data_IF_631482639267
#
_entry.id   IF_631482639267
#
_cell.length_a   1.000
_cell.length_b   1.000
_cell.length_c   1.000
_cell.angle_alpha   90.00
_cell.angle_beta   90.00
_cell.angle_gamma   90.00
#
_symmetry.space_group_name_H-M   'P 1'
#
loop_
_entity.id
_entity.type
_entity.pdbx_description
1 polymer ?
#
# COMPACT_ATOMS: atom_id res chain seq x y z
N UNK A 1 4.24 -6.33 3.17
CA UNK A 1 4.07 -5.95 2.01
C UNK A 1 2.30 -4.64 2.51
N UNK A 2 1.75 -4.88 3.13
CA UNK A 2 0.54 -4.36 3.24
C UNK A 2 0.59 -2.85 4.37
N UNK A 3 1.85 -2.80 4.68
CA UNK A 3 1.67 -1.82 5.67
C UNK A 3 2.31 -0.06 4.87
N UNK A 4 1.56 -0.09 3.33
CA UNK A 4 0.97 0.64 2.37
C UNK A 4 -0.01 1.33 3.27
N UNK A 5 -1.26 0.80 3.37
CA UNK A 5 -2.44 1.51 4.36
C UNK A 5 -1.91 1.65 5.44
N UNK A 6 -0.30 1.11 6.05
CA UNK A 6 -0.75 1.39 7.51
C UNK A 6 0.92 2.61 7.93
N UNK A 7 1.37 3.39 6.84
CA UNK A 7 2.46 4.10 7.05
C UNK A 7 2.45 5.20 8.33
N UNK A 8 1.10 5.60 8.51
CA UNK A 8 1.28 6.95 9.96
C UNK A 8 0.56 6.78 10.94
N UNK A 9 1.12 6.92 11.62
CA UNK A 9 1.15 7.15 13.33
C UNK A 9 0.61 5.95 14.26
N UNK A 10 2.35 5.19 14.63
CA UNK A 10 2.09 4.86 15.95
C UNK A 10 1.69 5.04 17.15
N UNK A 11 0.44 4.98 17.73
CA UNK A 11 -0.32 6.04 18.51
C UNK A 11 -0.18 4.74 19.51
N UNK A 12 0.82 5.23 20.51
CA UNK A 12 0.52 5.00 21.86
C UNK A 12 0.18 6.71 22.07
N UNK A 13 -1.09 6.49 22.64
CA UNK A 13 -2.19 7.50 23.52
C UNK A 13 -1.96 8.97 22.96
N UNK A 14 -3.11 9.09 22.24
CA UNK A 14 -4.17 10.63 22.95
C UNK A 14 -5.41 10.67 22.20
N UNK A 15 -6.68 10.65 23.36
CA UNK A 15 -7.79 10.96 23.31
C UNK A 15 -8.19 12.20 22.61
N UNK A 16 -8.46 12.35 20.90
CA UNK A 16 -9.07 13.57 20.96
C UNK A 16 -10.77 13.46 21.00
N UNK A 17 -11.35 14.07 21.53
CA UNK A 17 -12.83 14.52 21.57
C UNK A 17 -13.49 15.34 20.72
N UNK A 18 -14.51 14.97 19.77
CA UNK A 18 -15.29 16.33 19.19
C UNK A 18 -14.69 17.52 19.42
N UNK A 19 -14.51 18.63 17.98
CA UNK A 19 -15.60 19.44 18.53
C UNK A 19 -15.30 19.98 17.26
N UNK A 20 -15.34 20.44 16.17
CA UNK A 20 -15.47 21.22 14.79
C UNK A 20 -17.54 21.30 13.65
N UNK A 21 -17.77 22.05 14.13
CA UNK A 21 -18.71 22.08 12.84
C UNK A 21 -18.37 22.69 11.96
N UNK A 22 -18.77 21.83 10.46
CA UNK A 22 -18.38 22.25 9.42
C UNK A 22 -20.34 22.33 8.68
N UNK A 23 -20.59 23.49 7.89
CA UNK A 23 -21.64 23.16 7.30
C UNK A 23 -21.68 22.50 5.54
N UNK A 24 -22.81 22.45 5.57
CA UNK A 24 -23.28 21.57 4.15
C UNK A 24 -22.94 22.17 2.87
N UNK A 25 -22.08 21.86 1.93
CA UNK A 25 -21.93 22.24 0.92
C UNK A 25 -22.15 21.43 -0.41
N UNK A 26 -23.40 21.37 -1.26
CA UNK A 26 -24.06 20.20 -1.63
C UNK A 26 -23.16 19.98 -3.00
N UNK A 27 -23.71 18.74 -3.21
CA UNK A 27 -22.75 17.65 -4.11
C UNK A 27 -24.27 17.06 -5.03
N UNK A 28 -23.84 17.40 -6.61
CA UNK A 28 -24.79 16.96 -7.85
C UNK A 28 -25.38 15.48 -7.55
N UNK A 29 -26.52 15.43 -7.49
CA UNK A 29 -26.94 14.35 -7.47
C UNK A 29 -26.96 13.85 -8.45
N UNK A 30 -26.80 12.34 -9.55
CA UNK A 30 -26.64 11.70 -10.43
C UNK A 30 -25.98 10.15 -9.76
N UNK A 31 -27.25 9.36 -9.13
CA UNK A 31 -27.04 8.04 -9.52
C UNK A 31 -28.25 7.81 -9.84
N UNK A 32 -27.89 6.90 -10.58
CA UNK A 32 -29.37 5.42 -11.00
C UNK A 32 -29.68 4.77 -9.28
N UNK A 33 -31.14 5.05 -9.30
CA UNK A 33 -31.10 4.08 -8.51
C UNK A 33 -31.64 2.34 -8.88
N UNK A 34 -31.06 1.60 -7.75
CA UNK A 34 -31.01 0.48 -8.42
C UNK A 34 -32.16 -0.10 -7.47
N UNK A 35 -33.26 -0.85 -8.05
CA UNK A 35 -33.92 -1.22 -7.42
C UNK A 35 -33.67 -2.84 -6.43
N UNK A 36 -34.05 -2.75 -5.24
CA UNK A 36 -33.66 -3.32 -3.81
C UNK A 36 -33.85 -4.82 -4.51
N UNK A 37 -33.15 -6.40 -4.75
CA UNK A 37 -33.56 -7.78 -4.43
C UNK A 37 -33.61 -7.37 -2.75
N UNK A 38 -35.10 -8.34 -2.09
CA UNK A 38 -35.31 -8.85 -0.87
C UNK A 38 -34.35 -9.71 -0.34
N UNK A 39 -33.83 -8.86 0.41
CA UNK A 39 -32.61 -9.50 1.57
C UNK A 39 -33.07 -10.34 2.07
N UNK A 40 -32.46 -11.93 1.97
CA UNK A 40 -32.41 -12.95 2.98
C UNK A 40 -30.73 -12.71 3.59
N UNK A 41 -31.43 -12.83 5.30
CA UNK A 41 -30.42 -12.44 6.45
C UNK A 41 -29.28 -13.36 6.02
N UNK A 42 -28.23 -12.92 5.39
CA UNK A 42 -26.99 -13.78 5.98
C UNK A 42 -26.68 -13.83 7.32
N UNK A 43 -26.50 -14.71 8.23
CA UNK A 43 -26.19 -15.10 9.60
C UNK A 43 -24.53 -14.28 9.20
N UNK A 44 -24.15 -13.09 9.64
CA UNK A 44 -22.58 -12.86 9.48
C UNK A 44 -21.71 -13.27 11.31
N UNK A 45 -20.87 -14.26 11.30
CA UNK A 45 -20.16 -14.02 12.06
C UNK A 45 -19.53 -13.18 11.80
N UNK A 46 -18.94 -12.18 12.77
CA UNK A 46 -18.69 -10.65 12.85
C UNK A 46 -17.19 -10.90 12.35
N UNK A 47 -16.53 -10.22 11.56
CA UNK A 47 -15.72 -10.65 11.21
C UNK A 47 -14.28 -9.57 12.60
N UNK A 48 -13.12 -10.37 12.67
CA UNK A 48 -11.98 -10.87 13.90
C UNK A 48 -11.88 -8.53 13.57
N UNK A 49 -12.18 -8.42 14.66
CA UNK A 49 -11.90 -7.05 15.34
C UNK A 49 -9.87 -7.19 14.89
N UNK A 50 -10.32 -5.60 14.27
CA UNK A 50 -8.90 -5.25 13.85
C UNK A 50 -8.17 -4.69 15.37
N UNK A 51 -7.11 -5.94 15.35
CA UNK A 51 -6.09 -5.68 16.76
C UNK A 51 -5.01 -5.59 16.58
N UNK A 52 -4.45 -5.21 15.35
CA UNK A 52 -3.27 -4.65 14.85
C UNK A 52 -3.17 -3.61 15.02
N UNK A 53 -2.05 -2.63 15.02
CA UNK A 53 -1.98 -1.34 15.46
C UNK A 53 -1.23 -0.84 14.43
N UNK A 54 -2.63 -0.64 13.20
CA UNK A 54 -2.56 -0.15 11.91
C UNK A 54 -2.66 1.35 11.80
N UNK A 55 -1.08 2.06 11.17
CA UNK A 55 -0.98 3.19 11.22
C UNK A 55 -2.26 4.10 10.05
N UNK A 56 -3.00 3.74 10.13
CA UNK A 56 -4.12 4.09 9.27
C UNK A 56 -5.09 3.64 9.54
N UNK A 57 -6.75 4.13 9.89
CA UNK A 57 -7.96 3.62 9.24
C UNK A 57 -8.08 3.35 8.31
N UNK A 58 -8.24 2.00 7.79
CA UNK A 58 -8.30 1.74 6.63
C UNK A 58 -9.64 2.48 5.92
N UNK A 59 -10.59 2.71 6.46
CA UNK A 59 -11.49 4.03 6.00
C UNK A 59 -11.84 4.88 6.91
N UNK A 60 -10.67 6.08 6.73
CA UNK A 60 -10.79 6.83 7.51
C UNK A 60 -11.66 7.83 7.64
N UNK A 61 -12.13 8.82 8.33
CA UNK A 61 -13.01 9.74 8.49
C UNK A 61 -12.72 10.64 7.60
N UNK A 62 -12.25 10.84 6.60
CA UNK A 62 -11.81 11.48 5.61
C UNK A 62 -12.34 10.20 4.08
N UNK A 63 -12.67 9.20 4.70
CA UNK A 63 -13.30 8.15 3.38
C UNK A 63 -14.65 8.66 3.14
N UNK A 64 -15.69 9.19 2.23
CA UNK A 64 -17.11 8.94 1.94
C UNK A 64 -17.58 7.55 2.85
N UNK A 65 -18.62 7.74 3.28
CA UNK A 65 -19.25 6.48 3.75
C UNK A 65 -19.79 5.67 2.81
N UNK A 66 -20.20 5.87 1.73
CA UNK A 66 -20.19 4.19 0.54
C UNK A 66 -19.27 4.68 0.02
N UNK A 67 -17.82 4.56 0.32
CA UNK A 67 -16.86 4.21 -0.09
C UNK A 67 -16.14 3.00 1.14
N UNK A 68 -16.80 3.04 2.56
CA UNK A 68 -16.15 2.31 3.32
C UNK A 68 -15.59 0.79 3.42
N UNK A 69 -16.89 0.75 2.94
CA UNK A 69 -16.85 -0.72 2.58
C UNK A 69 -16.25 -1.69 1.82
N UNK A 70 -16.16 -1.10 0.76
CA UNK A 70 -15.52 -1.84 -0.75
C UNK A 70 -14.30 -1.38 -0.76
N UNK A 71 -13.92 -0.69 0.40
CA UNK A 71 -12.56 -0.07 0.63
C UNK A 71 -11.75 -0.88 1.81
N UNK A 72 -12.56 -1.60 2.76
CA UNK A 72 -12.60 -2.28 3.51
C UNK A 72 -12.06 -4.11 2.68
N UNK A 73 -12.96 -4.22 1.86
CA UNK A 73 -13.12 -5.22 1.54
C UNK A 73 -12.25 -5.73 0.58
N UNK A 74 -11.51 -4.18 0.21
CA UNK A 74 -10.38 -5.03 -0.74
C UNK A 74 -9.06 -4.80 -0.29
N UNK A 75 -9.21 -4.31 1.10
CA UNK A 75 -8.04 -4.08 2.23
C UNK A 75 -7.65 -5.84 3.15
N UNK A 76 -9.14 -6.26 3.30
CA UNK A 76 -9.10 -7.53 3.84
C UNK A 76 -8.47 -8.83 2.78
N UNK A 77 -8.79 -8.76 1.77
CA UNK A 77 -8.27 -9.10 0.76
C UNK A 77 -6.89 -9.44 0.66
N UNK A 78 -6.38 -8.00 0.28
CA UNK A 78 -5.43 -7.86 0.34
C UNK A 78 -4.36 -8.42 1.55
N UNK A 79 -4.49 -7.58 2.42
CA UNK A 79 -3.70 -8.04 3.65
C UNK A 79 -4.04 -9.98 4.40
N UNK A 80 -5.07 -10.31 4.05
CA UNK A 80 -4.86 -11.90 4.02
C UNK A 80 -4.15 -12.31 2.94
N UNK A 81 -4.01 -12.31 1.79
CA UNK A 81 -3.32 -12.44 0.80
C UNK A 81 -1.54 -12.29 1.37
N UNK A 82 -1.57 -10.91 1.96
CA UNK A 82 -0.30 -11.01 2.60
C UNK A 82 0.12 -11.64 3.55
N UNK A 83 -0.68 -12.13 4.40
CA UNK A 83 -0.29 -12.89 5.78
C UNK A 83 -0.19 -14.14 5.39
N UNK A 84 -0.94 -14.86 4.28
CA UNK A 84 -0.67 -16.07 3.59
C UNK A 84 0.51 -16.38 3.19
N UNK A 85 1.03 -15.04 2.37
CA UNK A 85 2.48 -15.25 1.61
C UNK A 85 3.48 -14.79 2.75
N UNK A 86 3.46 -14.46 4.32
CA UNK A 86 4.30 -13.87 5.34
C UNK A 86 4.55 -14.36 6.19
N UNK A 87 3.53 -14.44 6.95
CA UNK A 87 3.11 -14.71 8.13
C UNK A 87 3.11 -15.93 8.77
N UNK A 88 3.60 -16.54 9.98
CA UNK A 88 3.86 -17.93 10.91
C UNK A 88 5.10 -18.90 10.22
N UNK A 89 5.38 -20.15 10.43
CA UNK A 89 6.25 -20.46 10.19
C UNK A 89 6.10 -21.77 8.95
N UNK A 90 5.06 -21.57 8.09
CA UNK A 90 4.53 -22.33 6.98
C UNK A 90 5.48 -22.63 5.94
N UNK A 91 5.85 -23.60 5.61
CA UNK A 91 6.87 -24.16 4.30
C UNK A 91 6.37 -23.02 2.91
N UNK A 92 7.79 -23.02 1.93
CA UNK A 92 7.03 -21.71 1.26
C UNK A 92 6.13 -22.65 0.10
N UNK A 93 6.33 -24.05 0.05
CA UNK A 93 5.32 -24.92 -0.55
C UNK A 93 3.82 -24.82 -0.28
N UNK A 94 3.90 -24.97 1.19
CA UNK A 94 2.49 -24.58 1.68
C UNK A 94 1.87 -23.39 1.35
N UNK A 95 2.79 -22.02 1.24
CA UNK A 95 2.18 -20.75 1.45
C UNK A 95 1.56 -20.63 0.07
N UNK A 96 2.44 -21.30 -0.92
CA UNK A 96 2.06 -21.10 -2.49
C UNK A 96 1.03 -22.32 -2.67
N UNK A 97 0.75 -23.33 -2.25
CA UNK A 97 -0.87 -23.66 -1.91
C UNK A 97 -1.63 -23.32 -1.53
N UNK A 98 -1.40 -22.46 -0.21
CA UNK A 98 -2.76 -21.49 -0.20
C UNK A 98 -3.00 -20.53 -0.55
N UNK A 99 -1.86 -19.73 -1.70
CA UNK A 99 -2.08 -18.29 -2.62
C UNK A 99 -2.71 -19.12 -3.45
N UNK A 100 -2.91 -20.33 -4.27
CA UNK A 100 -3.61 -20.48 -5.16
C UNK A 100 -5.13 -21.07 -4.67
N UNK A 101 -5.07 -21.52 -3.70
CA UNK A 101 -6.33 -22.05 -3.19
C UNK A 101 -7.25 -20.32 -3.23
N UNK A 102 -6.54 -19.75 -2.54
CA UNK A 102 -7.17 -18.24 -2.77
C UNK A 102 -7.21 -17.38 -3.75
N UNK A 103 -6.48 -17.66 -4.70
CA UNK A 103 -7.07 -17.52 -5.83
C UNK A 103 -8.12 -17.89 -6.47
N UNK A 104 -8.10 -19.26 -6.38
CA UNK A 104 -9.54 -19.91 -6.64
C UNK A 104 -10.44 -19.62 -6.04
N UNK A 105 -10.80 -19.24 -4.77
CA UNK A 105 -11.71 -18.54 -3.93
C UNK A 105 -12.40 -16.82 -4.57
N UNK A 106 -11.04 -16.32 -4.85
CA UNK A 106 -11.22 -15.51 -5.88
C UNK A 106 -12.28 -15.43 -7.16
N UNK A 107 -11.82 -16.05 -7.70
CA UNK A 107 -12.38 -16.53 -9.19
C UNK A 107 -13.52 -17.20 -8.91
N UNK A 108 -14.42 -17.80 -8.01
CA UNK A 108 -15.52 -18.12 -7.42
C UNK A 108 -16.24 -16.61 -7.19
N UNK A 109 -15.72 -16.29 -6.22
CA UNK A 109 -16.63 -15.11 -5.64
C UNK A 109 -16.20 -13.63 -7.19
N UNK A 110 -15.70 -13.83 -8.10
CA UNK A 110 -15.94 -12.90 -9.40
C UNK A 110 -16.85 -13.42 -9.91
N UNK A 111 -17.29 -14.81 -9.78
CA UNK A 111 -18.52 -14.95 -10.63
C UNK A 111 -19.88 -14.82 -9.65
N UNK A 112 -19.85 -14.36 -8.37
CA UNK A 112 -20.84 -14.65 -7.03
C UNK A 112 -21.00 -15.68 -6.45
N UNK A 113 -20.34 -16.68 -6.63
CA UNK A 113 -19.81 -17.90 -6.14
C UNK A 113 -18.94 -17.57 -4.99
N UNK A 114 -19.94 -17.73 -3.42
CA UNK A 114 -18.85 -17.77 -2.29
C UNK A 114 -19.22 -19.39 -1.61
N UNK A 115 -17.78 -19.50 -0.97
CA UNK A 115 -18.48 -20.72 -0.66
C UNK A 115 -18.57 -20.13 1.49
N UNK A 116 -19.92 -20.25 1.67
CA UNK A 116 -19.86 -19.43 3.01
C UNK A 116 -19.42 -20.32 4.35
N UNK A 117 -19.02 -21.39 4.13
CA UNK A 117 -18.63 -22.02 5.05
C UNK A 117 -16.99 -22.36 5.01
N UNK A 118 -16.54 -21.86 4.09
CA UNK A 118 -14.87 -21.35 3.53
C UNK A 118 -14.17 -20.84 4.74
N UNK A 119 -12.38 -20.96 4.66
CA UNK A 119 -12.24 -19.99 5.50
C UNK A 119 -11.67 -18.32 5.41
N UNK A 120 -12.04 -18.18 4.06
CA UNK A 120 -12.26 -16.97 3.68
C UNK A 120 -13.48 -16.42 3.49
N UNK A 121 -14.51 -16.61 4.05
CA UNK A 121 -16.35 -16.29 3.65
C UNK A 121 -16.07 -15.28 4.17
N UNK A 122 -15.25 -14.80 5.37
CA UNK A 122 -15.44 -12.86 5.62
C UNK A 122 -14.79 -12.07 5.16
N UNK A 123 -13.63 -12.37 4.09
CA UNK A 123 -13.04 -12.14 3.13
C UNK A 123 -13.80 -11.65 1.76
N UNK A 124 -14.45 -13.06 1.29
CA UNK A 124 -14.79 -12.95 -0.45
C UNK A 124 -16.36 -12.87 -0.12
N UNK A 125 -17.12 -12.82 1.46
CA UNK A 125 -18.60 -12.27 0.84
C UNK A 125 -18.96 -10.55 0.53
N UNK A 126 -18.29 -9.98 1.41
CA UNK A 126 -17.96 -8.71 0.99
C UNK A 126 -17.34 -8.62 -0.20
N UNK A 127 -16.41 -8.69 -0.63
CA UNK A 127 -15.48 -8.80 -1.57
C UNK A 127 -16.39 -9.16 -2.79
N UNK A 128 -16.97 -10.15 -3.18
CA UNK A 128 -18.06 -10.43 -4.07
C UNK A 128 -18.85 -9.11 -4.45
N UNK A 129 -19.53 -8.94 -3.04
CA UNK A 129 -20.73 -8.02 -3.18
C UNK A 129 -19.87 -6.50 -3.96
N UNK A 130 -18.82 -6.02 -3.39
CA UNK A 130 -18.04 -5.06 -4.01
C UNK A 130 -17.49 -4.94 -5.44
N UNK A 131 -17.17 -6.42 -5.63
CA UNK A 131 -16.86 -6.50 -7.51
C UNK A 131 -18.24 -6.37 -7.85
N UNK A 132 -19.13 -7.20 -7.66
CA UNK A 132 -20.38 -6.91 -8.52
C UNK A 132 -20.95 -5.32 -8.21
N UNK A 133 -21.16 -4.79 -7.75
CA UNK A 133 -21.81 -3.37 -7.20
C UNK A 133 -20.93 -2.43 -7.72
N UNK A 134 -19.25 -2.87 -7.92
CA UNK A 134 -18.33 -1.25 -8.45
C UNK A 134 -17.79 -1.80 -9.66
N UNK A 135 -17.99 -2.83 -10.62
CA UNK A 135 -17.92 -3.59 -11.43
C UNK A 135 -16.05 -3.37 -11.54
N UNK A 136 -15.61 -3.91 -10.03
CA UNK A 136 -14.05 -3.76 -9.71
C UNK A 136 -13.72 -4.85 -10.97
N UNK A 137 -12.07 -4.02 -11.46
CA UNK A 137 -11.28 -4.89 -12.57
C UNK A 137 -10.73 -5.91 -11.72
N UNK A 138 -10.98 -6.62 -12.04
CA UNK A 138 -10.94 -8.35 -11.14
C UNK A 138 -9.30 -8.68 -11.53
N UNK A 139 -8.79 -8.06 -12.58
CA UNK A 139 -7.47 -8.63 -12.71
C UNK A 139 -6.89 -7.75 -11.50
N UNK A 140 -6.76 -6.78 -11.15
CA UNK A 140 -6.01 -6.09 -10.27
C UNK A 140 -5.82 -6.47 -9.11
N UNK A 141 -7.07 -7.52 -8.81
CA UNK A 141 -6.68 -8.59 -7.46
C UNK A 141 -5.92 -9.42 -7.60
N UNK A 142 -6.06 -10.09 -9.05
CA UNK A 142 -5.02 -11.47 -9.14
C UNK A 142 -3.70 -10.75 -9.63
N UNK A 143 -3.25 -9.65 -9.71
CA UNK A 143 -1.89 -8.37 -10.18
C UNK A 143 -1.31 -8.76 -8.65
N UNK A 144 -2.16 -8.69 -7.76
CA UNK A 144 -1.48 -8.84 -6.53
C UNK A 144 -1.21 -9.97 -5.77
N UNK A 145 -2.19 -11.17 -6.10
CA UNK A 145 -1.84 -12.31 -5.74
C UNK A 145 -0.68 -13.12 -6.76
N UNK A 146 -0.16 -12.75 -7.94
CA UNK A 146 1.08 -12.66 -8.59
C UNK A 146 2.21 -12.12 -7.77
N UNK A 147 2.21 -11.19 -7.60
CA UNK A 147 3.34 -10.38 -6.26
C UNK A 147 3.40 -11.38 -5.27
N UNK A 148 2.40 -11.46 -4.34
CA UNK A 148 2.61 -12.75 -3.30
C UNK A 148 3.45 -13.37 -3.53
N UNK A 149 3.22 -14.57 -4.89
CA UNK A 149 3.63 -15.54 -5.52
C UNK A 149 4.77 -15.23 -5.51
N UNK A 150 5.50 -14.38 -6.25
CA UNK A 150 6.33 -14.22 -6.45
C UNK A 150 7.33 -13.60 -5.12
N UNK A 151 6.92 -12.71 -4.04
CA UNK A 151 7.46 -13.12 -2.59
C UNK A 151 7.94 -13.69 -2.05
N UNK A 152 7.16 -15.34 -2.02
CA UNK A 152 7.46 -16.22 -1.66
C UNK A 152 8.53 -17.30 -2.27
N UNK A 153 8.42 -17.04 -3.40
CA UNK A 153 9.59 -17.37 -4.47
C UNK A 153 11.00 -16.90 -4.61
N UNK A 154 11.00 -16.04 -4.74
CA UNK A 154 12.33 -14.87 -4.29
C UNK A 154 13.16 -15.31 -2.98
N UNK A 155 11.48 -15.38 -1.98
CA UNK A 155 12.49 -15.16 -0.24
C UNK A 155 13.02 -16.87 -0.29
N UNK A 156 12.39 -17.89 -0.89
CA UNK A 156 12.71 -19.16 -1.03
C UNK A 156 13.70 -19.54 -1.88
N UNK A 157 14.03 -18.61 -2.88
CA UNK A 157 15.24 -19.30 -3.57
C UNK A 157 16.27 -17.46 -3.71
N UNK A 158 16.36 -17.13 -2.71
CA UNK A 158 17.59 -16.14 -1.82
C UNK A 158 17.45 -15.36 -3.44
N UNK A 159 16.98 -14.92 -4.32
CA UNK A 159 16.57 -13.85 -5.20
C UNK A 159 16.63 -12.54 -5.24
N UNK A 160 17.38 -11.74 -5.02
CA UNK A 160 17.22 -10.40 -5.46
C UNK A 160 16.49 -9.63 -6.74
N UNK A 161 16.51 -8.38 -6.99
CA UNK A 161 15.64 -7.87 -8.77
C UNK A 161 17.15 -7.53 -9.04
N UNK A 162 17.43 -7.80 -10.11
CA UNK A 162 18.46 -7.67 -11.29
C UNK A 162 18.77 -6.40 -11.62
N UNK A 163 17.88 -5.70 -11.49
CA UNK A 163 17.84 -4.50 -12.25
C UNK A 163 16.26 -3.37 -11.36
N UNK A 164 17.12 -1.87 -11.83
CA UNK A 164 15.66 -1.30 -11.19
C UNK A 164 14.01 -1.52 -12.12
N UNK A 165 14.10 -1.65 -13.08
CA UNK A 165 13.09 -1.79 -14.17
C UNK A 165 12.39 -3.39 -13.65
N UNK A 166 13.03 -4.69 -13.17
CA UNK A 166 12.07 -6.10 -12.57
C UNK A 166 11.86 -5.04 -11.14
N UNK A 167 12.37 -4.50 -9.74
CA UNK A 167 12.07 -3.98 -9.17
C UNK A 167 10.44 -3.08 -9.13
N UNK A 168 10.77 -2.39 -10.51
CA UNK A 168 9.05 -1.77 -11.13
C UNK A 168 7.87 -2.03 -11.46
N UNK A 169 8.87 -3.45 -12.15
CA UNK A 169 7.24 -4.75 -12.50
C UNK A 169 7.09 -5.09 -11.30
N UNK A 170 7.50 -5.78 -10.17
CA UNK A 170 7.14 -6.28 -8.93
C UNK A 170 6.33 -5.23 -8.58
N UNK A 171 6.38 -3.55 -8.77
CA UNK A 171 5.57 -2.87 -7.83
C UNK A 171 4.34 -2.71 -8.71
N UNK A 172 4.65 -2.49 -10.35
CA UNK A 172 3.45 -2.84 -10.69
C UNK A 172 2.20 -3.61 -10.78
N UNK A 173 2.48 -4.89 -10.11
CA UNK A 173 1.66 -5.82 -9.38
C UNK A 173 1.62 -5.67 -7.98
N UNK A 174 2.30 -5.41 -7.00
CA UNK A 174 2.45 -5.42 -5.42
C UNK A 174 1.32 -4.01 -5.24
N UNK A 175 2.01 -3.05 -5.98
CA UNK A 175 1.12 -1.37 -5.18
C UNK A 175 0.16 -1.21 -6.08
N UNK A 176 0.50 -0.39 -8.02
CA UNK A 176 -0.34 -0.06 -8.32
C UNK A 176 -1.70 -0.24 -8.62
N UNK A 177 -2.42 -1.71 -8.45
CA UNK A 177 -2.70 -2.67 -8.10
C UNK A 177 -4.20 -1.41 -7.12
N UNK A 178 -3.63 -1.29 -5.93
CA UNK A 178 -4.87 -0.51 -4.92
C UNK A 178 -5.01 0.43 -4.89
N UNK A 179 -3.95 1.18 -5.66
CA UNK A 179 -4.06 2.84 -6.45
C UNK A 179 -5.19 3.04 -7.27
N UNK A 180 -5.35 1.86 -8.39
CA UNK A 180 -6.17 2.11 -9.47
C UNK A 180 -7.63 1.10 -8.80
N UNK A 181 -7.68 0.79 -7.93
CA UNK A 181 -9.30 -0.04 -7.32
C UNK A 181 -9.04 1.32 -6.45
N UNK A 182 -8.47 2.32 -6.27
CA UNK A 182 -9.52 3.47 -5.39
C UNK A 182 -9.90 4.02 -6.51
N UNK A 183 -8.88 4.57 -7.39
CA UNK A 183 -9.69 5.29 -8.27
C UNK A 183 -10.78 5.33 -9.17
N UNK A 184 -10.23 3.76 -9.26
CA UNK A 184 -12.03 3.56 -9.62
C UNK A 184 -13.57 3.41 -9.19
N UNK A 185 -13.05 3.12 -7.54
CA UNK A 185 -13.87 3.20 -6.60
C UNK A 185 -14.65 4.90 -6.71
N UNK A 186 -13.74 5.94 -6.92
CA UNK A 186 -13.65 6.95 -7.02
C UNK A 186 -14.26 7.58 -8.19
N UNK A 187 -14.38 7.07 -9.56
CA UNK A 187 -15.02 7.14 -10.86
C UNK A 187 -14.12 7.92 -11.31
N UNK A 188 -12.69 7.31 -11.57
CA UNK A 188 -11.52 8.12 -12.18
C UNK A 188 -10.60 6.86 -12.80
N UNK A 189 -10.57 7.12 -14.56
CA UNK A 189 -10.29 6.16 -15.12
C UNK A 189 -9.59 7.15 -16.29
N UNK A 190 -9.32 8.33 -16.31
CA UNK A 190 -8.28 8.67 -17.37
C UNK A 190 -7.33 8.28 -17.68
N UNK A 191 -6.48 8.47 -18.36
CA UNK A 191 -4.99 7.84 -18.22
C UNK A 191 -3.86 8.60 -17.20
N UNK A 192 -3.97 9.83 -17.43
CA UNK A 192 -3.15 11.09 -16.55
C UNK A 192 -3.04 10.31 -15.06
N UNK A 193 -4.26 10.08 -14.75
CA UNK A 193 -4.50 9.98 -13.17
C UNK A 193 -3.82 8.55 -12.82
N UNK A 194 -4.39 7.48 -14.08
CA UNK A 194 -4.09 5.93 -13.76
C UNK A 194 -2.55 5.95 -13.52
N UNK A 195 -1.45 7.07 -14.62
CA UNK A 195 -0.32 6.95 -14.39
C UNK A 195 0.54 7.84 -13.19
N UNK A 196 -0.48 8.66 -12.93
CA UNK A 196 -0.09 9.47 -11.87
C UNK A 196 0.21 8.77 -10.50
N UNK A 197 -1.09 7.72 -10.30
CA UNK A 197 -1.36 6.39 -9.40
C UNK A 197 -0.34 5.47 -9.13
N UNK A 198 -0.05 5.10 -10.55
CA UNK A 198 1.46 4.14 -10.50
C UNK A 198 2.31 4.38 -10.05
N UNK A 199 2.77 5.60 -10.35
CA UNK A 199 3.99 6.67 -9.77
C UNK A 199 3.86 6.83 -8.50
N UNK A 200 2.75 7.13 -7.69
CA UNK A 200 2.27 7.81 -6.07
C UNK A 200 2.81 6.06 -5.66
N UNK A 201 2.17 4.88 -5.89
CA UNK A 201 1.83 3.60 -5.47
C UNK A 201 3.43 3.29 -6.30
N UNK A 202 4.02 3.16 -6.82
CA UNK A 202 5.46 3.02 -6.75
C UNK A 202 6.63 3.81 -6.04
N UNK A 203 6.33 4.39 -5.53
CA UNK A 203 7.41 5.52 -5.20
C UNK A 203 6.94 5.33 -3.45
N UNK A 204 5.75 4.87 -2.72
CA UNK A 204 5.27 4.58 -1.64
C UNK A 204 6.19 2.85 -1.35
N UNK A 205 5.83 2.32 -2.52
CA UNK A 205 6.97 0.84 -2.13
C UNK A 205 8.14 1.20 -2.08
N UNK A 206 9.04 1.83 -2.72
CA UNK A 206 10.25 1.78 -2.95
C UNK A 206 10.29 2.41 -1.77
N UNK A 207 9.90 3.43 -1.12
CA UNK A 207 10.14 4.15 0.29
C UNK A 207 10.07 3.38 1.29
N UNK A 208 9.29 2.26 1.81
CA UNK A 208 9.24 0.99 2.86
C UNK A 208 10.18 -0.27 1.99
N UNK A 209 10.99 -0.34 1.11
CA UNK A 209 11.75 -0.73 0.84
C UNK A 209 13.31 -0.19 1.63
N UNK A 210 13.31 0.97 1.27
CA UNK A 210 14.61 1.87 1.94
C UNK A 210 14.07 2.34 3.54
N UNK A 211 12.95 1.89 3.73
CA UNK A 211 12.75 2.57 5.36
C UNK A 211 13.25 0.84 6.23
N UNK A 212 12.93 -0.46 5.52
CA UNK A 212 12.86 -1.57 6.19
C UNK A 212 13.93 -2.76 6.36
N UNK A 213 15.41 -2.30 5.49
CA UNK A 213 16.06 -3.13 5.14
C UNK A 213 16.61 -3.61 6.73
N UNK A 214 16.92 -3.18 7.52
CA UNK A 214 16.92 -3.58 8.78
C UNK A 214 15.99 -5.39 9.72
N UNK A 215 14.88 -5.15 8.68
CA UNK A 215 14.27 -6.29 8.83
C UNK A 215 13.68 -7.37 8.00
N UNK A 216 14.19 -6.22 6.53
CA UNK A 216 14.32 -7.37 5.28
C UNK A 216 15.48 -8.45 5.14
N UNK A 217 16.58 -7.44 5.23
CA UNK A 217 17.91 -8.23 4.88
C UNK A 217 17.98 -9.61 5.50
N UNK A 218 17.46 -10.07 7.22
CA UNK A 218 17.48 -11.05 8.06
C UNK A 218 16.98 -12.18 7.31
N UNK A 219 15.26 -11.47 6.49
CA UNK A 219 14.66 -12.65 6.56
C UNK A 219 14.76 -13.17 4.84
N UNK A 220 16.73 -12.30 4.98
CA UNK A 220 17.10 -13.11 3.08
C UNK A 220 16.27 -12.33 1.61
N UNK A 221 15.95 -10.91 2.38
CA UNK A 221 14.68 -9.93 1.49
C UNK A 221 15.95 -8.98 0.94
N UNK A 222 16.14 -8.80 -0.39
CA UNK A 222 17.07 -7.32 -0.71
C UNK A 222 16.24 -6.77 -1.35
N UNK A 223 15.87 -5.48 -1.60
CA UNK A 223 15.30 -4.67 -3.00
C UNK A 223 15.99 -3.55 -3.19
N UNK A 224 17.05 -3.78 -2.99
CA UNK A 224 18.26 -3.36 -3.90
C UNK A 224 18.64 -3.90 -5.34
N UNK A 225 18.87 -3.19 -6.30
CA UNK A 225 18.87 -3.60 -7.83
C UNK A 225 20.05 -4.04 -7.59
N UNK A 226 20.58 -5.43 -7.80
CA UNK A 226 21.44 -6.04 -8.32
C UNK A 226 22.80 -5.38 -8.74
N UNK A 227 22.62 -4.57 -10.24
CA UNK A 227 23.26 -3.58 -10.76
C UNK A 227 23.85 -2.58 -10.48
N UNK A 228 22.63 -1.93 -9.37
CA UNK A 228 23.19 -0.69 -8.79
C UNK A 228 24.26 -0.98 -7.67
N UNK A 229 23.70 -2.42 -6.92
CA UNK A 229 24.54 -2.79 -5.97
C UNK A 229 26.33 -2.81 -6.40
N UNK A 230 26.15 -3.43 -7.60
CA UNK A 230 27.26 -4.03 -8.51
C UNK A 230 28.54 -2.74 -8.65
N UNK A 231 27.63 -2.13 -9.30
CA UNK A 231 28.34 -0.58 -9.43
C UNK A 231 29.24 0.22 -8.56
N UNK A 232 28.83 0.02 -7.36
CA UNK A 232 29.59 0.46 -6.16
C UNK A 232 29.99 -0.48 -5.29
N UNK A 233 30.53 -1.95 -5.82
CA UNK A 233 30.80 -2.83 -5.41
C UNK A 233 30.57 -3.62 -4.25
N UNK A 234 29.08 -3.23 -3.81
CA UNK A 234 28.39 -3.62 -2.84
C UNK A 234 28.12 -5.52 -3.03
N UNK A 235 27.39 -5.96 -1.82
CA UNK A 235 26.37 -7.43 -1.99
C UNK A 235 25.75 -7.40 -0.61
N UNK A 236 24.79 -7.81 -1.40
CA UNK A 236 23.71 -7.86 -0.79
C UNK A 236 23.91 -8.52 0.84
N UNK A 237 24.73 -9.99 0.85
CA UNK A 237 24.65 -10.33 2.64
C UNK A 237 25.64 -9.54 2.81
N UNK A 238 26.69 -8.48 2.38
CA UNK A 238 27.70 -7.57 3.23
C UNK A 238 26.69 -6.49 3.67
N UNK A 239 25.70 -5.63 3.39
CA UNK A 239 25.05 -4.13 3.60
C UNK A 239 25.21 -4.40 5.09
N UNK A 240 24.77 -4.87 5.66
CA UNK A 240 24.32 -5.05 7.06
C UNK A 240 26.40 -4.38 7.70
N UNK A 241 27.06 -5.14 7.08
CA UNK A 241 28.70 -4.90 7.64
C UNK A 241 29.10 -3.05 7.05
N UNK A 242 28.94 -3.43 5.75
CA UNK A 242 29.13 -2.14 4.92
C UNK A 242 28.49 -1.09 5.40
N UNK A 243 27.37 -1.13 6.39
CA UNK A 243 27.08 -0.01 6.87
C UNK A 243 28.06 1.64 7.45
N UNK A 244 28.00 2.74 7.10
CA UNK A 244 28.80 4.05 6.90
C UNK A 244 29.77 3.92 6.09
N UNK A 245 30.36 3.28 4.81
CA UNK A 245 30.95 2.89 3.59
C UNK A 245 30.49 4.27 2.72
N UNK A 246 31.31 4.86 2.21
CA UNK A 246 30.83 5.91 1.20
C UNK A 246 29.71 5.42 0.14
N UNK A 247 30.46 3.84 0.17
CA UNK A 247 29.73 3.14 -1.29
C UNK A 247 28.07 2.97 -0.73
N UNK A 248 28.49 2.14 0.44
CA UNK A 248 26.52 1.78 0.88
C UNK A 248 25.98 3.44 1.35
N UNK A 249 26.60 4.30 1.78
CA UNK A 249 26.03 5.49 1.93
C UNK A 249 25.59 6.25 0.35
N UNK A 250 25.94 6.14 -0.83
CA UNK A 250 25.64 6.55 -2.22
C UNK A 250 24.73 5.89 -2.76
N UNK A 251 24.27 4.11 -2.45
CA UNK A 251 23.37 3.85 -2.62
C UNK A 251 21.98 3.96 -2.36
N UNK A 252 22.22 4.31 -0.89
CA UNK A 252 20.89 4.60 -0.30
C UNK A 252 20.67 6.28 -0.74
N UNK A 253 21.69 7.12 -0.69
CA UNK A 253 21.04 8.22 -1.08
C UNK A 253 20.48 8.46 -3.03
N UNK A 254 21.32 7.94 -3.43
CA UNK A 254 21.19 7.49 -4.88
C UNK A 254 19.19 7.11 -5.23
N UNK A 255 19.36 6.07 -4.44
CA UNK A 255 17.86 5.63 -3.90
C UNK A 255 17.01 6.93 -3.61
N UNK A 256 16.88 7.09 -2.63
CA UNK A 256 16.17 7.96 -2.22
C UNK A 256 16.03 9.41 -3.08
N UNK A 257 16.73 9.76 -3.83
CA UNK A 257 16.78 10.66 -4.84
C UNK A 257 15.93 10.36 -6.18
N UNK A 258 16.25 9.11 -6.46
CA UNK A 258 15.39 8.47 -8.21
C UNK A 258 13.99 8.36 -7.17
N UNK A 259 13.40 7.86 -5.86
CA UNK A 259 12.43 7.45 -5.69
C UNK A 259 11.57 9.35 -5.13
N UNK A 260 12.24 10.50 -4.98
CA UNK A 260 11.96 11.73 -4.64
C UNK A 260 11.44 12.62 -6.31
N UNK A 261 12.11 11.84 -7.06
CA UNK A 261 11.69 12.59 -8.82
C UNK A 261 10.66 11.61 -9.02
N UNK A 262 10.48 10.29 -8.72
CA UNK A 262 9.40 9.83 -9.03
C UNK A 262 8.13 10.17 -8.44
N UNK A 263 8.11 10.43 -7.25
CA UNK A 263 6.87 11.04 -6.17
C UNK A 263 6.47 12.47 -6.95
N UNK A 264 7.57 13.50 -7.26
CA UNK A 264 7.40 14.95 -7.67
C UNK A 264 6.92 14.55 -8.88
N UNK A 265 7.15 13.76 -10.20
CA UNK A 265 6.36 13.71 -11.37
C UNK A 265 4.81 12.99 -11.38
N UNK A 266 4.10 12.72 -10.12
CA UNK A 266 3.10 11.52 -9.93
C UNK A 266 2.13 12.79 -9.21
N UNK A 267 3.03 13.24 -8.05
CA UNK A 267 1.98 14.28 -7.04
C UNK A 267 0.51 15.10 -7.05
N UNK A 268 1.06 15.75 -8.62
CA UNK A 268 -0.58 16.43 -9.35
C UNK A 268 -1.69 15.48 -9.47
N UNK A 269 -1.77 14.07 -9.20
CA UNK A 269 -2.70 13.12 -8.58
C UNK A 269 -3.75 13.46 -6.89
N UNK A 270 -2.73 14.62 -6.50
CA UNK A 270 -3.54 14.63 -5.24
C UNK A 270 -4.77 15.97 -5.98
N UNK A 271 -4.79 16.61 -6.54
CA UNK A 271 -5.90 17.62 -7.46
C UNK A 271 -6.63 17.59 -8.11
N UNK A 272 -6.34 15.62 -8.32
CA UNK A 272 -7.38 15.36 -9.17
C UNK A 272 -8.50 14.38 -8.44
N UNK A 273 -8.24 13.83 -7.50
CA UNK A 273 -8.82 12.97 -6.58
C UNK A 273 -9.85 13.99 -6.02
N UNK A 274 -11.50 13.73 -5.73
CA UNK A 274 -12.66 14.98 -5.01
C UNK A 274 -12.10 14.96 -3.60
N UNK A 275 -12.63 16.35 -3.17
CA UNK A 275 -12.85 16.53 -1.76
C UNK A 275 -11.91 15.71 -0.90
N UNK A 276 -12.88 15.12 0.36
CA UNK A 276 -11.65 14.91 1.15
C UNK A 276 -10.62 14.00 0.81
N UNK A 277 -10.71 13.04 0.31
CA UNK A 277 -9.73 11.47 0.19
C UNK A 277 -8.52 12.47 -0.58
N UNK A 278 -8.51 13.58 -1.71
CA UNK A 278 -7.74 14.66 -2.37
C UNK A 278 -6.32 15.13 -1.35
N UNK A 279 -7.50 15.24 0.33
CA UNK A 279 -6.35 15.62 1.27
C UNK A 279 -5.98 14.39 1.95
N UNK A 280 -6.35 13.54 2.03
CA UNK A 280 -6.13 12.28 2.89
C UNK A 280 -5.10 11.23 2.15
N UNK A 281 -4.67 11.90 0.77
CA UNK A 281 -3.32 11.49 -0.37
C UNK A 281 -2.37 12.50 -0.16
N UNK A 282 -2.62 13.39 0.07
CA UNK A 282 -1.52 14.41 0.70
C UNK A 282 -1.06 14.06 1.45
N UNK A 283 -1.61 13.73 3.07
CA UNK A 283 -1.50 13.42 4.38
C UNK A 283 0.25 11.84 4.06
N UNK A 284 -0.82 11.07 3.29
CA UNK A 284 -0.16 9.57 2.86
C UNK A 284 1.43 10.07 2.11
N UNK A 285 1.18 11.01 0.53
CA UNK A 285 2.68 11.31 0.10
C UNK A 285 3.72 12.30 1.33
N UNK A 286 2.99 13.20 2.23
CA UNK A 286 3.88 14.31 2.60
C UNK A 286 4.57 13.47 4.46
N UNK A 287 3.88 12.21 4.71
CA UNK A 287 4.35 11.53 5.16
C UNK A 287 5.46 10.38 4.97
N UNK A 288 5.16 9.77 3.86
CA UNK A 288 6.19 8.96 2.94
C UNK A 288 7.25 9.78 2.65
N UNK A 289 7.25 11.24 2.15
CA UNK A 289 7.94 12.02 2.10
C UNK A 289 9.43 12.23 3.30
N UNK A 290 8.56 12.39 4.53
CA UNK A 290 8.58 12.28 5.93
C UNK A 290 9.71 11.61 6.22
N UNK A 291 9.57 10.34 5.97
CA UNK A 291 9.95 9.05 6.05
C UNK A 291 11.23 8.82 5.38
N UNK A 292 11.44 9.24 3.99
CA UNK A 292 12.32 9.41 3.04
C UNK A 292 13.44 10.28 3.16
N UNK A 293 12.75 11.48 4.19
CA UNK A 293 13.63 12.27 4.24
C UNK A 293 14.67 11.84 5.67
N UNK A 294 13.94 10.95 6.58
CA UNK A 294 14.68 10.23 7.48
C UNK A 294 16.03 9.36 7.09
N UNK A 295 15.66 8.07 6.04
CA UNK A 295 16.39 7.47 5.12
C UNK A 295 17.87 8.26 4.74
N UNK A 296 17.26 9.17 4.20
CA UNK A 296 18.19 10.09 3.45
C UNK A 296 19.57 10.24 4.19
N UNK A 297 18.98 11.18 5.90
CA UNK A 297 19.81 11.38 6.82
C UNK A 297 20.75 10.61 7.71
N UNK A 298 19.55 9.26 7.87
CA UNK A 298 20.60 7.93 8.20
C UNK A 298 21.46 7.35 7.35
N UNK A 299 21.48 7.44 5.78
CA UNK A 299 22.09 6.72 5.44
C UNK A 299 22.29 5.42 4.70
N UNK A 300 23.19 4.44 4.93
CA UNK A 300 23.32 3.22 4.73
C UNK A 300 22.89 2.57 6.61
N UNK A 301 22.98 3.29 7.77
CA UNK A 301 22.29 3.37 8.76
C UNK A 301 20.71 2.38 9.17
N UNK A 302 20.32 2.75 7.42
CA UNK A 302 18.78 1.97 7.76
C UNK A 302 19.24 0.39 7.84
N UNK A 303 20.43 0.13 7.21
CA UNK A 303 20.13 -1.63 7.34
C UNK A 303 20.67 -2.27 8.61
N UNK A 304 21.16 -1.39 9.74
CA UNK A 304 20.63 -1.96 11.36
C UNK A 304 19.53 -0.98 12.29
N UNK A 305 19.01 -0.19 11.27
CA UNK A 305 18.37 0.74 12.27
C UNK A 305 16.84 1.72 11.22
N UNK A 306 16.05 0.68 11.53
CA UNK A 306 14.21 1.62 11.36
C UNK A 306 14.48 2.89 11.25
N UNK A 307 14.01 3.44 10.61
CA UNK A 307 13.13 4.90 10.81
C UNK A 307 12.35 5.01 11.06
N UNK A 308 12.12 5.92 11.74
CA UNK A 308 10.56 5.77 12.51
C UNK A 308 9.48 7.15 12.29
N UNK A 309 8.52 8.00 11.66
CA UNK A 309 7.51 8.78 12.27
C UNK A 309 7.31 9.11 13.46
N UNK A 310 7.56 10.17 14.50
CA UNK A 310 7.19 10.31 15.87
C UNK A 310 6.44 11.56 15.52
N UNK A 311 5.55 11.99 17.00
CA UNK A 311 4.91 13.03 16.92
C UNK A 311 5.29 14.64 16.52
N UNK A 312 6.64 14.33 16.88
CA UNK A 312 6.96 15.98 16.37
C UNK A 312 7.55 16.00 14.93
N UNK A 313 7.11 14.90 13.94
CA UNK A 313 7.14 14.61 12.65
C UNK A 313 5.95 15.77 12.45
N UNK A 314 5.10 15.61 12.88
CA UNK A 314 3.14 15.44 12.53
C UNK A 314 3.36 17.50 12.02
N UNK A 315 3.89 18.55 12.98
CA UNK A 315 3.70 19.68 12.57
C UNK A 315 4.26 19.98 11.56
N UNK A 316 5.62 19.28 10.81
CA UNK A 316 6.19 19.53 9.22
C UNK A 316 5.30 19.01 8.44
N UNK A 317 4.37 17.74 8.87
CA UNK A 317 3.60 17.20 7.81
C UNK A 317 2.44 18.37 7.47
N UNK A 318 2.11 18.32 8.42
CA UNK A 318 0.49 19.32 8.36
C UNK A 318 0.72 20.13 7.25
N UNK A 319 2.33 21.28 7.78
CA UNK A 319 2.77 22.69 7.05
C UNK A 319 2.64 21.99 5.48
N UNK A 320 3.61 20.91 5.38
CA UNK A 320 3.85 20.53 4.07
C UNK A 320 2.67 20.13 3.23
N UNK A 321 1.66 19.21 3.85
CA UNK A 321 0.39 19.29 3.15
C UNK A 321 -0.45 20.46 3.08
N UNK A 322 -0.78 21.73 3.72
CA UNK A 322 -0.78 23.14 3.55
C UNK A 322 -0.38 23.91 2.05
N UNK A 323 1.07 23.17 2.06
CA UNK A 323 1.86 24.29 0.76
C UNK A 323 1.83 23.46 -0.22
N UNK A 324 0.72 22.28 -0.46
CA UNK A 324 0.89 21.54 -1.74
C UNK A 324 -0.27 22.02 -2.78
N UNK A 325 -0.24 23.67 -3.29
CA UNK A 325 -1.43 23.96 -3.96
C UNK A 325 -0.80 23.48 -5.16
N UNK A 326 -1.66 24.19 -6.56
CA UNK A 326 -1.69 23.40 -7.67
C UNK A 326 -0.92 23.40 -8.64
N UNK A 327 0.28 24.26 -7.68
CA UNK A 327 1.73 24.49 -8.69
C UNK A 327 2.79 23.80 -8.37
N UNK A 328 2.27 22.24 -7.34
CA UNK A 328 3.38 21.48 -6.78
C UNK A 328 4.35 21.49 -6.86
N UNK A 329 5.31 22.51 -6.22
CA UNK A 329 6.63 22.46 -5.59
C UNK A 329 6.65 21.82 -4.51
N UNK A 330 7.27 20.02 -4.46
CA UNK A 330 7.73 19.58 -3.63
C UNK A 330 8.80 20.17 -2.76
N UNK A 331 9.06 20.69 -1.70
CA UNK A 331 10.41 20.86 -0.93
C UNK A 331 11.16 19.72 -0.30
#
# INVERSE_FOLDING_TARGET
MTEWLVVYFSSESLPIQSQFPFRNAGFPRHFPKAQSPTMTEFSSSPAPAITHSENFPVASFLCPPALRSPIAAIYHFARTADDLADEGDASAALRLSDLAAYREALRLASQGQVNPEGPWAWVFGPLAHTLHNFELPVQLLHDLLDAFVQDVEKTRDAQGYADTAELRDYCRRSANPVGRLLLHLYGISDNKSLAQSDGVCTALQLINFLQDPSRDLPRGRCYFPQDAMEALQLRSDHLPSDAGTSAANALVVQSCQAIRQLMQSSVALVHRIPGRAGWELRFVIQGALRVLDKVEGLQSQVFKQRPRLRWWDVPIIVWRVLQMTDTATIR
#
